data_IF_951309649146
#
_entry.id   IF_951309649146
#
_cell.length_a   1.000
_cell.length_b   1.000
_cell.length_c   1.000
_cell.angle_alpha   90.00
_cell.angle_beta   90.00
_cell.angle_gamma   90.00
#
_symmetry.space_group_name_H-M   'P 1'
#
loop_
_entity.id
_entity.type
_entity.pdbx_description
1 polymer ?
#
# COMPACT_ATOMS: atom_id res chain seq x y z
N UNK A 1 7.30 -19.13 8.58
CA UNK A 1 6.57 -18.52 9.05
C UNK A 1 6.04 -16.93 8.11
N UNK A 2 5.15 -17.58 7.28
CA UNK A 2 5.00 -16.11 6.30
C UNK A 2 3.93 -14.96 7.10
N UNK A 3 4.17 -14.33 7.35
CA UNK A 3 3.99 -13.06 7.86
C UNK A 3 2.91 -12.52 6.63
N UNK A 4 1.44 -13.13 6.66
CA UNK A 4 0.46 -12.75 5.98
C UNK A 4 0.34 -11.12 6.76
N UNK A 5 0.85 -9.91 5.81
CA UNK A 5 0.08 -8.46 6.35
C UNK A 5 -0.83 -8.63 5.59
N UNK A 6 -1.82 -9.13 5.49
CA UNK A 6 -3.67 -9.08 5.53
C UNK A 6 -3.87 -7.30 6.01
N UNK A 7 -4.14 -6.46 5.06
CA UNK A 7 -4.96 -5.16 5.64
C UNK A 7 -6.42 -5.32 5.12
N UNK A 8 -7.43 -5.29 6.41
CA UNK A 8 -8.75 -5.00 5.85
C UNK A 8 -9.26 -3.58 5.79
N UNK A 9 -10.08 -3.40 5.23
CA UNK A 9 -10.37 -1.58 4.97
C UNK A 9 -12.00 -2.07 3.99
N UNK A 10 -12.36 -1.62 4.90
CA UNK A 10 -14.62 -1.69 4.93
C UNK A 10 -14.58 -2.40 4.48
N UNK A 11 -14.93 -3.50 3.54
CA UNK A 11 -15.27 -4.96 3.39
C UNK A 11 -13.75 -5.78 2.31
N UNK A 12 -12.93 -5.17 2.19
CA UNK A 12 -12.01 -5.66 1.51
C UNK A 12 -10.92 -6.34 2.24
N UNK A 13 -10.09 -7.15 1.94
CA UNK A 13 -9.25 -7.80 2.16
C UNK A 13 -7.65 -7.39 1.37
N UNK A 14 -6.69 -7.04 1.68
CA UNK A 14 -5.70 -5.88 0.74
C UNK A 14 -4.07 -6.94 1.67
N UNK A 15 -3.87 -8.13 0.90
CA UNK A 15 -2.20 -8.49 1.09
C UNK A 15 -1.43 -7.38 0.83
N UNK A 16 -0.48 -6.89 1.71
CA UNK A 16 0.41 -6.13 1.48
C UNK A 16 1.95 -6.93 1.10
N UNK A 17 1.30 -6.86 -0.14
CA UNK A 17 2.84 -7.36 -1.11
C UNK A 17 3.71 -6.33 -1.97
N UNK A 18 4.92 -6.71 -1.93
CA UNK A 18 5.89 -5.70 -3.06
C UNK A 18 5.23 -4.58 -4.28
N UNK A 19 4.08 -5.23 -4.65
CA UNK A 19 2.94 -4.09 -5.52
C UNK A 19 2.33 -3.48 -4.81
N UNK A 20 1.75 -3.87 -3.76
CA UNK A 20 1.12 -2.37 -3.54
C UNK A 20 1.73 -1.74 -2.15
N UNK A 21 3.14 -2.10 -2.11
CA UNK A 21 4.01 -1.03 -1.15
C UNK A 21 4.37 0.18 -2.15
N UNK A 22 4.81 -0.66 -3.28
CA UNK A 22 5.29 0.27 -4.17
C UNK A 22 4.20 1.36 -4.79
N UNK A 23 3.37 0.72 -5.03
CA UNK A 23 1.72 1.84 -5.22
C UNK A 23 1.60 2.91 -3.89
N UNK A 24 1.90 2.23 -2.84
CA UNK A 24 1.63 3.83 -1.60
C UNK A 24 2.93 4.22 -1.81
N UNK A 25 3.92 4.06 -1.88
CA UNK A 25 5.34 4.77 -2.23
C UNK A 25 5.02 5.42 -3.31
N UNK A 26 4.99 5.50 -4.52
CA UNK A 26 4.30 6.54 -5.32
C UNK A 26 3.61 7.80 -5.15
N UNK A 27 2.86 7.18 -4.45
CA UNK A 27 1.87 8.28 -3.22
C UNK A 27 2.70 8.78 -2.40
N UNK A 28 3.35 8.40 -1.85
CA UNK A 28 4.18 9.33 -0.62
C UNK A 28 4.84 9.77 -1.20
N UNK A 29 5.81 9.75 -2.39
CA UNK A 29 6.53 10.55 -3.31
C UNK A 29 5.26 11.30 -4.15
N UNK A 30 4.38 11.85 -3.85
CA UNK A 30 3.61 12.63 -4.80
C UNK A 30 3.55 12.51 -6.17
N UNK A 31 3.52 10.99 -6.32
CA UNK A 31 3.34 10.95 -8.25
C UNK A 31 2.09 10.47 -8.41
N UNK A 32 1.41 9.88 -7.29
CA UNK A 32 -0.47 9.96 -7.32
C UNK A 32 -1.30 10.14 -6.77
N UNK A 33 -2.80 10.93 -6.28
CA UNK A 33 -3.31 10.46 -5.60
C UNK A 33 -4.20 9.72 -4.93
N UNK A 34 -4.86 9.95 -3.49
CA UNK A 34 -5.31 8.83 -2.85
C UNK A 34 -6.34 8.15 -3.92
N UNK A 35 -7.39 8.94 -4.61
CA UNK A 35 -7.79 8.03 -5.75
C UNK A 35 -7.78 7.32 -6.70
N UNK A 36 -6.30 7.84 -7.10
CA UNK A 36 -5.52 6.65 -8.26
C UNK A 36 -5.03 5.58 -7.57
N UNK A 37 -4.83 5.91 -6.21
CA UNK A 37 -4.00 5.24 -5.34
C UNK A 37 -5.62 3.53 -5.12
N UNK A 38 -6.81 4.23 -4.64
CA UNK A 38 -8.07 3.44 -4.39
C UNK A 38 -8.20 2.67 -5.80
N UNK A 39 -8.08 3.19 -6.57
CA UNK A 39 -8.04 2.39 -8.14
C UNK A 39 -7.65 1.36 -8.35
N UNK A 40 -6.03 1.32 -8.18
CA UNK A 40 -5.22 0.50 -8.42
C UNK A 40 -4.93 -0.73 -7.07
N UNK A 41 -5.33 0.00 -5.93
CA UNK A 41 -5.59 -1.28 -5.08
C UNK A 41 -6.92 -1.75 -4.84
N UNK A 42 -7.88 -1.54 -6.11
CA UNK A 42 -9.27 -2.06 -6.32
C UNK A 42 -9.94 -2.00 -5.43
N UNK A 43 -10.03 -0.89 -4.63
CA UNK A 43 -10.68 0.12 -3.28
C UNK A 43 -11.95 0.90 -3.67
N UNK A 44 -13.38 1.21 -3.06
CA UNK A 44 -13.89 1.71 -3.80
C UNK A 44 -13.79 3.66 -3.17
N UNK A 45 -13.17 3.88 -3.70
CA UNK A 45 -12.92 5.24 -3.54
C UNK A 45 -11.26 5.59 -2.58
N UNK A 46 -11.47 7.03 -2.04
CA UNK A 46 -10.03 7.41 -1.95
C UNK A 46 -10.03 7.47 -0.79
N UNK A 47 -11.22 7.28 0.49
CA UNK A 47 -11.71 7.09 1.49
C UNK A 47 -10.99 5.82 2.39
N UNK A 48 -11.32 4.73 1.66
CA UNK A 48 -10.74 3.26 1.83
C UNK A 48 -8.85 3.43 1.82
N UNK A 49 -8.64 3.82 0.30
CA UNK A 49 -7.04 4.22 0.30
C UNK A 49 -6.69 5.14 1.59
N UNK A 50 -7.37 6.13 2.15
CA UNK A 50 -6.67 6.66 3.03
C UNK A 50 -6.67 5.79 4.60
N UNK A 51 -7.91 4.93 4.71
CA UNK A 51 -7.75 3.98 5.74
C UNK A 51 -6.33 2.70 5.50
N UNK A 52 -6.77 2.75 4.37
CA UNK A 52 -5.20 1.65 3.68
C UNK A 52 -3.76 2.04 4.50
N UNK A 53 -3.40 3.46 3.43
CA UNK A 53 -2.25 4.23 4.31
C UNK A 53 -2.13 4.55 5.77
N UNK A 54 -3.47 4.49 6.32
CA UNK A 54 -3.35 4.88 7.89
C UNK A 54 -3.09 3.40 8.66
N UNK A 55 -3.69 2.09 8.35
CA UNK A 55 -3.38 0.92 9.25
C UNK A 55 -1.68 0.40 8.65
N UNK A 56 -1.19 1.38 6.99
CA UNK A 56 0.19 1.12 7.07
C UNK A 56 1.33 1.39 8.13
N UNK A 57 1.98 0.53 9.03
CA UNK A 57 2.90 1.00 9.72
C UNK A 57 3.99 1.91 9.01
N UNK A 58 4.44 2.78 9.32
CA UNK A 58 5.88 3.88 8.45
C UNK A 58 7.53 2.70 8.54
N UNK A 59 7.10 2.25 9.51
CA UNK A 59 8.25 1.37 9.34
C UNK A 59 8.50 -0.20 7.94
N UNK A 60 7.47 -0.28 7.40
CA UNK A 60 7.01 -0.92 6.15
C UNK A 60 7.38 0.06 5.28
N UNK A 61 7.36 1.11 4.99
CA UNK A 61 7.30 2.23 3.95
C UNK A 61 9.07 1.92 4.11
N UNK A 62 10.00 2.18 5.00
CA UNK A 62 11.22 2.27 5.44
C UNK A 62 12.03 0.66 4.92
N UNK A 63 11.27 -0.48 5.35
CA UNK A 63 11.98 -1.57 4.91
C UNK A 63 11.84 -1.94 3.33
N UNK A 64 11.56 -1.21 2.60
CA UNK A 64 11.52 -1.37 1.07
C UNK A 64 12.81 -0.76 0.13
N UNK A 65 13.43 -0.17 1.12
CA UNK A 65 14.79 0.12 0.18
C UNK A 65 15.91 -1.03 -0.15
N UNK A 66 15.61 -2.35 0.12
CA UNK A 66 16.54 -2.70 -0.36
C UNK A 66 16.18 -4.36 -1.13
N UNK A 67 14.55 -3.86 -1.80
CA UNK A 67 14.69 -4.73 -2.81
C UNK A 67 14.68 -3.87 -4.44
N UNK A 68 14.32 -3.10 -4.94
CA UNK A 68 14.35 -2.60 -6.16
C UNK A 68 16.25 -2.31 -6.85
N UNK A 69 16.89 -2.96 -6.24
CA UNK A 69 18.06 -3.30 -6.54
C UNK A 69 18.36 -5.00 -7.03
N UNK A 70 17.74 -5.57 -7.71
CA UNK A 70 17.85 -6.78 -7.94
C UNK A 70 17.96 -6.22 -9.53
N UNK A 71 19.77 -6.44 -9.69
CA UNK A 71 20.76 -6.07 -10.48
C UNK A 71 19.98 -7.08 -11.79
#
# INVERSE_FOLDING_TARGET
MSSENIIKVGGKQIEINDEVLLKVRKYVNTEMNLDELSKELGLDGWEEAYEFIKKIPAWMLRKYSKSLNKK
#
